data_IF_384256940068
#
_entry.id   IF_384256940068
#
_cell.length_a   1.000
_cell.length_b   1.000
_cell.length_c   1.000
_cell.angle_alpha   90.00
_cell.angle_beta   90.00
_cell.angle_gamma   90.00
#
_symmetry.space_group_name_H-M   'P 1'
#
loop_
_entity.id
_entity.type
_entity.pdbx_description
1 polymer ?
#
# COMPACT_ATOMS: atom_id res chain seq x y z
N UNK A 1 -5.89 13.35 -14.35
CA UNK A 1 -5.60 13.08 -13.53
C UNK A 1 -4.21 12.35 -13.37
N UNK A 2 -3.23 12.89 -12.66
CA UNK A 2 -1.62 11.84 -13.12
C UNK A 2 -1.64 10.87 -12.03
N UNK A 3 -0.95 10.08 -12.31
CA UNK A 3 -0.21 9.06 -11.87
C UNK A 3 1.12 8.61 -11.91
N UNK A 4 1.84 8.97 -11.05
CA UNK A 4 3.21 9.23 -11.31
C UNK A 4 3.95 8.23 -9.39
N UNK A 5 5.11 8.15 -9.38
CA UNK A 5 5.59 7.21 -8.27
C UNK A 5 6.41 8.37 -7.38
N UNK A 6 6.60 7.97 -5.74
CA UNK A 6 6.71 9.40 -5.75
C UNK A 6 8.17 9.47 -4.88
N UNK A 7 8.72 10.62 -4.95
CA UNK A 7 10.00 11.27 -4.24
C UNK A 7 10.12 11.68 -2.93
N UNK A 8 11.32 11.96 -2.50
CA UNK A 8 11.43 12.66 -1.15
C UNK A 8 10.45 13.92 -0.46
N UNK A 9 10.20 14.43 -1.50
CA UNK A 9 9.93 15.82 -1.93
C UNK A 9 7.63 15.76 -1.16
N UNK A 10 7.59 14.19 -1.74
CA UNK A 10 6.19 14.23 -1.58
C UNK A 10 5.87 13.62 0.13
N UNK A 11 6.85 13.64 1.13
CA UNK A 11 6.29 13.15 2.23
C UNK A 11 5.36 13.96 3.24
N UNK A 12 5.39 14.94 3.36
CA UNK A 12 4.33 15.92 4.29
C UNK A 12 3.19 15.55 3.23
N UNK A 13 2.94 15.81 2.09
CA UNK A 13 1.45 15.22 1.49
C UNK A 13 1.34 14.18 2.04
N UNK A 14 1.74 13.08 1.51
CA UNK A 14 1.92 11.47 1.94
C UNK A 14 1.19 11.37 3.40
N UNK A 15 2.07 12.05 3.91
CA UNK A 15 1.80 11.64 5.79
C UNK A 15 0.06 12.29 6.47
N UNK A 16 0.09 13.70 5.65
CA UNK A 16 -1.51 14.03 5.77
C UNK A 16 -2.01 13.50 4.97
N UNK A 17 -2.43 12.87 4.17
CA UNK A 17 -3.33 12.06 3.50
C UNK A 17 -3.73 10.87 4.72
N UNK A 18 -2.50 10.02 4.87
CA UNK A 18 -2.95 8.55 5.72
C UNK A 18 -3.26 9.57 7.18
N UNK A 19 -3.10 10.24 7.84
CA UNK A 19 -3.73 10.60 8.85
C UNK A 19 -5.23 11.43 8.88
N UNK A 20 -5.30 11.66 7.67
CA UNK A 20 -6.70 12.16 7.37
C UNK A 20 -7.80 10.62 6.97
N UNK A 21 -7.24 9.63 6.47
CA UNK A 21 -7.90 8.31 5.90
C UNK A 21 -7.56 7.20 7.45
N UNK A 22 -6.87 7.17 8.07
CA UNK A 22 -6.80 5.95 9.56
C UNK A 22 -6.78 6.91 10.91
N UNK A 23 -7.30 6.15 11.99
CA UNK A 23 -6.83 6.54 13.30
C UNK A 23 -5.61 6.61 13.60
N UNK A 24 -4.96 7.57 14.52
CA UNK A 24 -4.01 7.50 15.30
C UNK A 24 -3.15 6.02 15.24
N UNK A 25 -4.06 4.60 15.91
CA UNK A 25 -3.73 3.44 16.07
C UNK A 25 -3.19 2.80 15.25
N UNK A 26 -3.65 3.04 13.54
CA UNK A 26 -2.76 2.36 12.41
C UNK A 26 -2.40 3.27 11.47
N UNK A 27 -2.72 4.61 11.66
CA UNK A 27 -1.57 5.27 10.65
C UNK A 27 -0.16 5.09 10.61
N UNK A 28 0.37 5.37 10.12
CA UNK A 28 1.64 5.57 9.58
C UNK A 28 2.57 6.76 9.81
N UNK A 29 3.26 7.06 10.52
CA UNK A 29 4.11 8.45 11.10
C UNK A 29 4.69 8.91 10.08
N UNK A 30 4.76 10.40 9.97
CA UNK A 30 5.87 10.83 9.31
C UNK A 30 7.10 10.59 9.09
N UNK A 31 7.77 9.80 10.36
CA UNK A 31 9.21 9.56 10.33
C UNK A 31 9.41 7.87 9.75
N UNK A 32 7.65 7.18 9.79
CA UNK A 32 7.62 5.31 9.37
C UNK A 32 8.02 6.12 7.71
N UNK A 33 7.13 7.02 6.91
CA UNK A 33 6.95 7.38 5.40
C UNK A 33 8.53 7.80 5.14
N UNK A 34 9.16 8.76 6.19
CA UNK A 34 10.67 9.07 5.72
C UNK A 34 11.44 8.07 5.47
N UNK A 35 11.51 7.03 6.27
CA UNK A 35 12.38 5.90 6.09
C UNK A 35 11.77 4.79 4.86
N UNK A 36 10.32 4.79 4.62
CA UNK A 36 10.08 4.26 3.12
C UNK A 36 10.48 4.68 1.95
N UNK A 37 10.09 5.93 2.14
CA UNK A 37 10.52 7.04 1.10
C UNK A 37 12.34 6.76 0.65
N UNK A 38 13.35 6.68 1.52
CA UNK A 38 14.23 6.67 1.21
C UNK A 38 14.96 5.42 1.01
N UNK A 39 13.58 4.29 1.18
CA UNK A 39 14.12 2.96 0.73
C UNK A 39 13.57 2.26 -0.41
N UNK A 40 12.65 2.63 -0.57
CA UNK A 40 11.86 2.31 -1.41
C UNK A 40 10.38 3.60 -2.49
N UNK A 41 10.37 4.42 -2.38
CA UNK A 41 9.80 5.52 -3.07
C UNK A 41 9.19 5.41 -4.41
N UNK A 42 10.10 4.54 -5.00
CA UNK A 42 9.69 3.56 -6.39
C UNK A 42 8.36 3.02 -6.40
N UNK A 43 7.89 2.07 -5.31
CA UNK A 43 7.00 1.57 -5.08
C UNK A 43 5.65 2.33 -4.27
N UNK A 44 6.14 3.10 -4.11
CA UNK A 44 4.84 4.35 -4.01
C UNK A 44 4.08 5.06 -5.72
N UNK A 45 2.63 4.53 -5.49
CA UNK A 45 2.01 4.91 -6.69
C UNK A 45 1.13 6.12 -6.20
N UNK A 46 1.27 7.64 -6.53
CA UNK A 46 0.57 8.74 -6.40
C UNK A 46 -0.54 9.31 -7.05
N UNK A 47 -1.59 9.19 -6.91
CA UNK A 47 -2.91 10.17 -7.75
C UNK A 47 -2.79 11.04 -7.67
N UNK A 48 -2.43 12.20 -8.50
CA UNK A 48 -2.56 13.60 -8.50
C UNK A 48 -4.02 14.78 -9.12
N UNK A 49 -4.51 15.56 -8.67
CA UNK A 49 -5.86 16.45 -8.93
C UNK A 49 -4.68 17.51 -9.60
N UNK A 50 -4.27 17.61 -10.42
CA UNK A 50 -3.38 19.22 -10.39
C UNK A 50 -2.06 18.89 -10.01
N UNK A 51 -1.65 19.47 -8.58
CA UNK A 51 -0.94 19.88 -7.46
C UNK A 51 -1.26 18.95 -6.25
N UNK A 52 -2.69 18.73 -6.23
CA UNK A 52 -2.80 17.61 -4.48
C UNK A 52 -3.17 16.32 -4.82
N UNK A 53 -2.50 15.76 -4.31
CA UNK A 53 -1.85 14.61 -3.49
C UNK A 53 -3.79 14.09 -3.16
N UNK A 54 -4.26 13.26 -4.08
CA UNK A 54 -5.88 12.65 -3.53
C UNK A 54 -5.93 11.00 -3.21
N UNK A 55 -4.61 10.50 -3.68
CA UNK A 55 -4.29 8.89 -3.43
C UNK A 55 -2.81 8.51 -3.36
N UNK A 56 -2.85 7.42 -2.41
CA UNK A 56 -1.73 6.68 -2.89
C UNK A 56 -1.40 5.01 -2.92
N UNK A 57 -0.67 4.63 -2.74
CA UNK A 57 -0.65 3.31 -2.48
C UNK A 57 0.61 2.93 -2.53
N UNK A 58 1.37 2.42 -1.17
CA UNK A 58 2.42 2.43 -0.88
C UNK A 58 3.01 0.79 -0.42
N UNK A 59 4.18 -0.01 -0.97
CA UNK A 59 4.28 -1.38 0.29
C UNK A 59 5.77 -1.24 -0.18
N UNK A 60 6.75 -2.23 0.38
CA UNK A 60 8.06 -2.62 0.24
C UNK A 60 7.64 -3.82 -0.66
N UNK A 61 9.20 -4.35 -1.13
CA UNK A 61 9.18 -5.37 -2.26
C UNK A 61 9.73 -6.42 -1.15
N UNK A 62 9.92 -7.74 -1.08
CA UNK A 62 10.71 -8.93 -0.62
C UNK A 62 10.66 -10.46 -0.73
N UNK A 63 11.31 -10.85 -0.24
CA UNK A 63 11.35 -12.12 -0.73
C UNK A 63 10.46 -13.52 -0.03
N UNK A 64 10.09 -12.52 1.55
CA UNK A 64 8.97 -13.48 2.72
C UNK A 64 7.46 -13.54 1.83
N UNK A 65 7.30 -14.48 1.97
CA UNK A 65 5.61 -14.74 1.31
C UNK A 65 4.51 -14.73 1.99
N UNK A 66 5.17 -13.75 3.25
CA UNK A 66 3.71 -13.44 3.97
C UNK A 66 4.34 -11.67 4.68
N UNK A 67 2.89 -11.16 4.66
CA UNK A 67 3.51 -9.97 4.86
C UNK A 67 3.13 -9.78 7.22
N UNK A 68 4.04 -9.35 7.24
CA UNK A 68 4.28 -9.30 8.84
C UNK A 68 4.38 -7.77 9.37
N UNK A 69 4.17 -7.49 10.27
CA UNK A 69 3.99 -6.22 11.03
C UNK A 69 5.43 -5.37 11.47
N UNK A 70 6.42 -6.29 11.15
CA UNK A 70 7.77 -5.59 11.39
C UNK A 70 8.37 -5.38 9.82
N UNK A 71 7.46 -5.08 8.97
CA UNK A 71 7.98 -4.52 7.45
C UNK A 71 7.03 -3.24 7.44
N UNK A 72 6.20 -2.95 8.23
CA UNK A 72 5.57 -1.93 8.76
C UNK A 72 7.09 -0.25 8.86
N UNK A 73 7.33 -0.96 10.46
CA UNK A 73 8.30 -0.23 10.48
C UNK A 73 9.73 -0.51 10.20
N UNK A 74 9.87 -1.22 9.73
CA UNK A 74 11.82 -1.31 9.08
C UNK A 74 11.74 -1.31 7.57
N UNK A 75 11.79 0.13 7.13
CA UNK A 75 11.51 -0.14 5.05
C UNK A 75 12.89 -0.66 4.74
N UNK A 76 14.07 -0.93 6.04
CA UNK A 76 15.57 -1.46 5.25
C UNK A 76 15.06 -3.09 4.92
N UNK A 77 14.09 -3.84 5.43
CA UNK A 77 13.53 -4.94 4.91
C UNK A 77 13.18 -5.20 3.50
N UNK A 78 13.41 -3.86 3.02
CA UNK A 78 13.18 -3.96 1.31
C UNK A 78 14.42 -4.46 0.82
N UNK A 79 13.62 -5.26 -0.33
CA UNK A 79 14.54 -5.70 -1.27
C UNK A 79 14.19 -5.21 -2.65
N UNK A 80 14.86 -4.68 -3.71
CA UNK A 80 14.05 -4.85 -4.56
C UNK A 80 14.84 -5.57 -5.99
N UNK A 81 15.18 -6.89 -5.22
CA UNK A 81 14.93 -8.16 -6.46
C UNK A 81 14.00 -8.51 -6.46
N UNK A 82 13.00 -8.38 -4.92
CA UNK A 82 12.60 -9.84 -4.14
C UNK A 82 11.04 -9.75 -5.08
N UNK A 83 10.91 -11.41 -4.75
CA UNK A 83 9.60 -11.67 -5.66
C UNK A 83 7.90 -11.50 -5.41
N UNK A 84 8.27 -10.79 -4.20
CA UNK A 84 6.18 -10.23 -3.59
C UNK A 84 6.58 -8.77 -3.08
N UNK A 85 5.27 -7.84 -3.50
CA UNK A 85 5.33 -6.64 -3.72
C UNK A 85 4.11 -6.63 -2.50
N UNK A 86 4.45 -6.21 -1.46
CA UNK A 86 3.61 -5.98 -0.26
C UNK A 86 3.07 -4.73 -0.82
N UNK A 87 1.84 -4.30 0.37
CA UNK A 87 0.88 -3.27 -0.01
C UNK A 87 0.34 -2.86 1.13
N UNK A 88 1.08 -1.80 1.85
CA UNK A 88 0.68 -1.32 3.34
C UNK A 88 -0.45 -0.29 3.49
N UNK A 89 -0.53 0.42 2.50
CA UNK A 89 -1.26 1.79 2.42
C UNK A 89 -2.06 1.72 1.51
N UNK A 90 -3.68 1.80 1.09
CA UNK A 90 -4.44 2.30 0.08
C UNK A 90 -5.04 3.28 0.25
N UNK A 91 -4.84 4.52 0.31
CA UNK A 91 -5.30 5.99 1.05
C UNK A 91 -6.27 6.56 -0.46
N UNK A 92 -7.17 6.98 0.22
CA UNK A 92 -7.73 8.31 -0.49
C UNK A 92 -8.45 9.36 0.16
N UNK A 93 -8.45 10.07 -0.36
CA UNK A 93 -8.66 11.57 0.50
C UNK A 93 -10.70 11.35 0.34
N UNK A 94 -10.62 11.72 1.64
CA UNK A 94 -12.65 11.59 1.34
C UNK A 94 -13.76 11.84 0.51
N UNK A 95 -13.41 13.22 0.31
CA UNK A 95 -14.03 13.65 -1.04
C UNK A 95 -14.09 13.31 -2.35
N UNK A 96 -12.63 11.99 -2.67
CA UNK A 96 -12.20 11.46 -3.88
C UNK A 96 -12.77 9.90 -3.73
N UNK A 97 -13.51 9.61 -2.82
CA UNK A 97 -13.71 8.22 -2.45
C UNK A 97 -14.75 8.07 -3.24
N UNK A 98 -15.40 6.56 -3.54
CA UNK A 98 -16.55 6.05 -4.67
C UNK A 98 -16.08 6.81 -5.85
N UNK A 99 -15.13 7.15 -6.20
CA UNK A 99 -14.93 7.74 -7.77
C UNK A 99 -13.84 6.89 -8.07
N UNK A 100 -13.58 5.57 -8.19
CA UNK A 100 -12.81 4.74 -9.05
C UNK A 100 -11.08 5.08 -8.46
N UNK A 101 -10.76 5.66 -7.38
CA UNK A 101 -9.08 6.21 -7.77
C UNK A 101 -8.45 4.87 -7.10
N UNK A 102 -8.82 4.28 -6.20
CA UNK A 102 -7.90 3.61 -5.28
C UNK A 102 -7.92 2.49 -6.14
N UNK A 103 -8.87 2.10 -7.04
CA UNK A 103 -9.12 0.78 -8.20
C UNK A 103 -8.15 1.34 -9.02
N UNK A 104 -7.59 2.12 -9.75
CA UNK A 104 -7.35 2.55 -10.51
C UNK A 104 -5.37 2.33 -10.51
N UNK A 105 -5.11 3.05 -8.81
CA UNK A 105 -3.86 2.94 -8.49
C UNK A 105 -3.86 1.73 -8.17
N UNK A 106 -4.38 1.09 -8.03
CA UNK A 106 -4.40 -0.43 -7.71
C UNK A 106 -3.91 -1.30 -8.90
N UNK A 107 -4.76 -1.37 -9.96
CA UNK A 107 -4.69 -1.91 -11.14
C UNK A 107 -2.94 -1.52 -11.39
N UNK A 108 -2.79 -0.46 -11.73
CA UNK A 108 -1.44 0.42 -11.81
C UNK A 108 -0.26 -0.59 -11.16
N UNK A 109 -0.90 -0.36 -9.20
CA UNK A 109 0.56 -0.68 -8.68
C UNK A 109 0.60 -2.66 -9.18
N UNK A 110 -0.21 -3.58 -9.60
CA UNK A 110 -0.54 -4.66 -10.23
C UNK A 110 0.18 -4.66 -11.67
N UNK A 111 -0.34 -3.44 -12.64
CA UNK A 111 0.08 -3.95 -14.03
C UNK A 111 2.25 -3.73 -13.15
N UNK A 112 2.62 -3.06 -12.86
CA UNK A 112 3.83 -2.69 -12.59
C UNK A 112 4.66 -3.41 -11.92
N UNK A 113 4.23 -4.48 -11.10
CA UNK A 113 4.52 -5.59 -10.30
C UNK A 113 4.89 -6.43 -11.05
N UNK A 114 3.48 -7.32 -11.89
CA UNK A 114 3.91 -8.20 -13.15
C UNK A 114 5.48 -7.52 -14.18
N UNK A 115 4.81 -6.27 -14.41
CA UNK A 115 6.28 -6.03 -15.35
C UNK A 115 7.41 -6.17 -14.79
N UNK A 116 7.61 -5.84 -13.74
CA UNK A 116 8.54 -6.21 -13.20
C UNK A 116 9.28 -7.89 -12.40
N UNK A 117 8.56 -8.53 -12.56
CA UNK A 117 8.86 -10.16 -12.87
C UNK A 117 8.24 -10.33 -11.23
N UNK A 118 7.69 -9.60 -10.44
CA UNK A 118 7.39 -10.19 -9.40
C UNK A 118 6.17 -11.43 -9.87
N UNK A 119 6.19 -12.21 -8.16
CA UNK A 119 4.95 -13.46 -8.07
C UNK A 119 3.90 -13.14 -7.81
N UNK A 120 3.77 -11.79 -7.59
CA UNK A 120 1.99 -11.19 -7.38
C UNK A 120 2.52 -10.13 -6.11
N UNK A 121 1.20 -9.81 -5.37
CA UNK A 121 1.12 -8.97 -4.23
C UNK A 121 0.39 -9.40 -3.03
N UNK A 122 0.39 -9.09 -2.09
CA UNK A 122 0.10 -9.32 -0.68
C UNK A 122 -0.12 -8.47 0.08
N UNK A 123 -1.33 -8.17 0.83
CA UNK A 123 -1.35 -7.33 1.84
C UNK A 123 -2.60 -8.04 2.75
N UNK A 124 -2.62 -6.93 3.89
CA UNK A 124 -3.81 -7.22 4.95
C UNK A 124 -4.75 -6.08 4.83
N UNK A 125 -6.11 -6.85 5.07
CA UNK A 125 -7.81 -5.79 4.84
C UNK A 125 -8.34 -6.32 6.24
N UNK A 126 -9.05 -5.55 6.61
CA UNK A 126 -10.17 -5.89 7.51
C UNK A 126 -11.09 -6.32 6.59
N UNK A 127 -12.28 -6.82 7.45
CA UNK A 127 -12.98 -8.06 6.89
C UNK A 127 -13.80 -7.41 6.04
N UNK A 128 -14.14 -5.83 5.72
CA UNK A 128 -15.26 -5.48 5.08
C UNK A 128 -14.93 -5.20 3.53
N UNK A 129 -13.70 -5.04 3.55
CA UNK A 129 -12.73 -4.57 2.25
C UNK A 129 -12.10 -5.51 1.94
N UNK A 130 -12.76 -7.25 2.11
CA UNK A 130 -12.01 -8.42 1.74
C UNK A 130 -12.94 -8.69 0.07
N UNK A 131 -14.36 -8.21 -0.07
CA UNK A 131 -14.94 -8.33 -1.62
C UNK A 131 -14.16 -7.53 -2.32
N UNK A 132 -13.63 -6.00 -1.61
CA UNK A 132 -13.42 -5.28 -2.70
C UNK A 132 -11.86 -5.72 -3.59
N UNK A 133 -10.85 -6.18 -2.46
CA UNK A 133 -10.15 -7.02 -3.43
C UNK A 133 -9.96 -8.05 -3.56
N UNK A 134 -11.06 -8.83 -3.51
CA UNK A 134 -11.64 -10.11 -4.24
C UNK A 134 -11.92 -9.66 -5.77
N UNK A 135 -12.45 -8.53 -5.83
CA UNK A 135 -13.15 -8.09 -7.53
C UNK A 135 -11.77 -7.78 -7.99
N UNK A 136 -10.45 -7.39 -7.73
CA UNK A 136 -9.16 -6.84 -8.01
C UNK A 136 -8.64 -7.92 -8.12
N UNK A 137 -9.06 -9.43 -7.87
CA UNK A 137 -8.18 -10.42 -8.28
C UNK A 137 -7.59 -11.48 -6.99
N UNK A 138 -7.22 -10.57 -6.06
CA UNK A 138 -7.23 -11.08 -4.66
C UNK A 138 -7.63 -12.54 -4.13
N UNK A 139 -7.01 -13.46 -3.53
CA UNK A 139 -7.84 -13.87 -2.98
C UNK A 139 -7.24 -14.19 -1.53
N UNK A 140 -8.63 -14.47 -0.52
CA UNK A 140 -8.26 -14.43 1.10
C UNK A 140 -7.58 -15.97 1.04
N UNK A 141 -6.81 -15.28 2.10
CA UNK A 141 -5.90 -16.41 2.64
C UNK A 141 -6.36 -16.36 4.68
N UNK A 142 -7.63 -16.16 4.79
CA UNK A 142 -7.92 -15.92 6.05
C UNK A 142 -7.22 -14.90 7.00
N UNK A 143 -7.16 -15.18 8.25
CA UNK A 143 -7.23 -14.44 9.38
C UNK A 143 -5.64 -14.22 9.43
N UNK A 144 -5.04 -13.40 9.13
CA UNK A 144 -3.35 -13.37 9.44
C UNK A 144 -2.85 -12.80 10.85
N UNK A 145 -1.74 -13.14 11.10
CA UNK A 145 -1.05 -13.01 12.33
C UNK A 145 -1.04 -11.44 13.16
N UNK A 146 -1.06 -10.85 11.83
CA UNK A 146 -1.41 -9.25 12.17
C UNK A 146 -2.30 -8.82 13.76
N UNK A 147 -1.56 -8.29 14.29
CA UNK A 147 -2.12 -7.23 15.48
C UNK A 147 -1.85 -5.61 15.46
N UNK A 148 -1.92 -5.49 14.29
CA UNK A 148 -1.43 -3.96 13.86
C UNK A 148 -2.72 -3.16 14.16
N UNK A 149 -2.30 -2.07 14.92
CA UNK A 149 -3.76 -1.49 15.59
C UNK A 149 -4.62 -1.80 16.46
N UNK A 150 -4.06 -2.91 16.72
CA UNK A 150 -5.20 -3.91 17.85
C UNK A 150 -6.07 -4.60 16.73
N UNK A 151 -6.47 -4.53 15.53
CA UNK A 151 -7.42 -4.79 14.60
C UNK A 151 -7.44 -6.31 14.32
N UNK A 152 -8.25 -6.89 13.82
CA UNK A 152 -8.22 -8.33 12.74
C UNK A 152 -7.90 -7.90 11.43
N UNK A 153 -6.79 -8.41 11.06
CA UNK A 153 -6.69 -8.51 9.67
C UNK A 153 -6.39 -9.63 8.47
N UNK A 154 -6.95 -9.68 7.84
CA UNK A 154 -7.29 -10.88 6.90
C UNK A 154 -5.64 -10.53 5.51
N UNK A 155 -5.47 -12.00 5.30
CA UNK A 155 -4.35 -11.74 4.10
C UNK A 155 -4.75 -12.10 3.05
N UNK A 156 -4.49 -11.21 2.18
CA UNK A 156 -4.87 -11.49 0.78
C UNK A 156 -3.86 -11.07 -0.64
N UNK A 157 -3.76 -12.15 -1.17
CA UNK A 157 -2.64 -12.42 -2.11
C UNK A 157 -3.23 -12.66 -3.28
N UNK A 158 -2.72 -11.37 -4.54
CA UNK A 158 -3.10 -11.63 -6.50
C UNK A 158 -1.31 -12.55 -6.87
N UNK A 159 -1.55 -13.47 -7.05
CA UNK A 159 -1.03 -14.70 -7.59
C UNK A 159 -0.78 -14.13 -9.38
N UNK A 160 0.53 -13.87 -9.97
CA UNK A 160 0.39 -13.78 -11.63
C UNK A 160 0.84 -15.11 -12.09
#
# INVERSE_FOLDING_TARGET
MIIRRATLDDLDAISQLEAACFPESEAATREQFAGRLAHYASHFWLMLDGEKLIAFVDGLVTDEDTLTDEMYAHPEMHNESGKWQMIFGVDTLPEYRRKGCASELMRRAIHDSREQGRLGLVLACKADLVSWYTKLGFVSEGVSGSVHGGAVWYQMRLRF
#
